data_IF_976991725140
#
_entry.id   IF_976991725140
#
_cell.length_a   1.000
_cell.length_b   1.000
_cell.length_c   1.000
_cell.angle_alpha   90.00
_cell.angle_beta   90.00
_cell.angle_gamma   90.00
#
_symmetry.space_group_name_H-M   'P 1'
#
loop_
_entity.id
_entity.type
_entity.pdbx_description
1 polymer ?
#
# COMPACT_ATOMS: atom_id res chain seq x y z
N UNK A 1 -12.81 11.65 -8.24
CA UNK A 1 -12.19 10.60 -8.58
C UNK A 1 -12.29 10.27 -9.90
N UNK A 2 -10.74 10.45 -10.95
CA UNK A 2 -10.52 10.39 -12.20
C UNK A 2 -9.03 9.95 -12.52
N UNK A 3 -9.57 8.81 -12.33
CA UNK A 3 -8.20 8.06 -13.53
C UNK A 3 -9.03 6.98 -14.52
N UNK A 4 -9.44 7.48 -15.79
CA UNK A 4 -10.31 7.16 -16.47
C UNK A 4 -9.61 6.08 -17.49
N UNK A 5 -8.59 5.93 -17.42
CA UNK A 5 -7.39 5.13 -17.89
C UNK A 5 -7.06 3.72 -17.36
N UNK A 6 -7.54 3.89 -15.94
CA UNK A 6 -6.88 3.15 -15.19
C UNK A 6 -8.35 1.96 -14.49
N UNK A 7 -9.30 2.40 -14.40
CA UNK A 7 -10.11 1.42 -14.24
C UNK A 7 -10.18 0.06 -15.80
N UNK A 8 -9.61 0.44 -16.56
CA UNK A 8 -9.27 -0.86 -17.51
C UNK A 8 -8.25 -1.39 -17.31
N UNK A 9 -6.92 -1.57 -17.04
CA UNK A 9 -5.63 -1.73 -16.39
C UNK A 9 -5.76 -2.68 -15.37
N UNK A 10 -7.00 -2.24 -14.31
CA UNK A 10 -7.10 -2.82 -13.06
C UNK A 10 -8.10 -4.48 -13.41
N UNK A 11 -8.81 -4.41 -14.21
CA UNK A 11 -9.79 -5.63 -14.67
C UNK A 11 -9.32 -6.47 -15.60
N UNK A 12 -7.95 -6.53 -16.34
CA UNK A 12 -7.99 -8.14 -17.27
C UNK A 12 -6.27 -7.83 -16.99
N UNK A 13 -5.38 -7.27 -16.70
CA UNK A 13 -4.03 -7.03 -16.62
C UNK A 13 -3.37 -6.95 -15.46
N UNK A 14 -3.79 -6.10 -14.45
CA UNK A 14 -3.02 -6.47 -13.03
C UNK A 14 -2.97 -7.29 -12.18
N UNK A 15 -3.72 -8.04 -12.15
CA UNK A 15 -4.54 -9.45 -10.91
C UNK A 15 -3.20 -9.97 -10.36
N UNK A 16 -2.75 -9.56 -11.30
CA UNK A 16 -1.13 -11.53 -11.48
C UNK A 16 -0.09 -10.94 -11.09
N UNK A 17 0.59 -9.77 -11.14
CA UNK A 17 1.70 -8.82 -11.37
C UNK A 17 2.12 -8.97 -10.40
N UNK A 18 4.00 -9.84 -10.41
CA UNK A 18 4.58 -8.95 -8.76
C UNK A 18 4.36 -7.33 -8.19
N UNK A 19 4.54 -6.72 -9.32
CA UNK A 19 4.67 -5.22 -8.64
C UNK A 19 2.82 -4.89 -7.93
N UNK A 20 2.08 -5.99 -8.16
CA UNK A 20 0.90 -5.73 -7.09
C UNK A 20 0.77 -6.72 -6.21
N UNK A 21 1.86 -7.31 -5.83
CA UNK A 21 2.38 -8.42 -4.79
C UNK A 21 3.38 -8.15 -3.75
N UNK A 22 2.97 -8.23 -2.38
CA UNK A 22 3.92 -7.65 -1.11
C UNK A 22 3.74 -8.92 -0.56
N UNK A 23 4.97 -9.71 0.35
CA UNK A 23 4.98 -10.26 1.37
C UNK A 23 4.86 -9.56 2.48
N UNK A 24 3.83 -9.81 3.60
CA UNK A 24 3.86 -9.16 4.43
C UNK A 24 4.09 -10.08 5.97
N UNK A 25 4.02 -9.86 6.99
CA UNK A 25 4.04 -10.90 8.51
C UNK A 25 2.24 -11.10 8.29
N UNK A 26 1.46 -11.98 9.30
CA UNK A 26 0.27 -11.95 9.01
C UNK A 26 -0.62 -10.77 9.47
N UNK A 27 0.05 -10.13 10.72
CA UNK A 27 -0.72 -9.29 11.33
C UNK A 27 -0.69 -8.10 10.26
N UNK A 28 0.38 -7.08 9.97
CA UNK A 28 0.53 -6.77 8.74
C UNK A 28 -0.21 -6.56 7.47
N UNK A 29 -0.57 -8.00 7.40
CA UNK A 29 -1.27 -8.39 5.76
C UNK A 29 -2.87 -7.81 5.96
N UNK A 30 -3.30 -8.56 7.65
CA UNK A 30 -4.63 -8.41 7.87
C UNK A 30 -4.70 -6.87 7.64
N UNK A 31 -4.38 -5.71 8.54
CA UNK A 31 -4.42 -4.48 8.36
C UNK A 31 -4.44 -4.07 7.56
N UNK A 32 -3.36 -4.04 6.31
CA UNK A 32 -3.25 -3.39 4.96
C UNK A 32 -4.57 -3.92 4.37
N UNK A 33 -5.36 -5.23 3.91
CA UNK A 33 -6.47 -5.47 3.45
C UNK A 33 -7.56 -4.90 4.07
N UNK A 34 -7.65 -4.43 5.03
CA UNK A 34 -8.66 -4.29 6.45
C UNK A 34 -8.65 -2.20 5.90
N UNK A 35 -7.83 -1.88 5.11
CA UNK A 35 -7.32 -0.48 4.99
C UNK A 35 -7.44 0.35 6.31
N UNK A 36 -6.85 -0.08 7.59
CA UNK A 36 -6.61 0.06 8.82
C UNK A 36 -5.28 0.60 8.76
N UNK A 37 -4.05 0.30 7.71
CA UNK A 37 -2.36 0.40 7.91
C UNK A 37 -2.14 0.90 6.18
N UNK A 38 -1.81 1.93 5.64
CA UNK A 38 -1.27 2.32 4.43
C UNK A 38 0.12 2.73 3.98
N UNK A 39 1.43 2.66 3.29
CA UNK A 39 2.15 3.37 2.99
C UNK A 39 2.53 4.58 2.31
N UNK A 40 2.77 5.91 3.21
CA UNK A 40 3.01 7.49 2.75
C UNK A 40 4.32 7.05 1.87
N UNK A 41 4.56 7.81 0.93
CA UNK A 41 5.75 7.69 -0.05
C UNK A 41 6.68 8.94 0.63
N UNK A 42 8.02 8.70 0.59
CA UNK A 42 8.84 9.74 1.43
C UNK A 42 9.46 10.16 -0.06
N UNK A 43 10.53 11.00 -0.19
CA UNK A 43 11.33 11.92 -1.09
C UNK A 43 12.45 11.01 -1.47
N UNK A 44 12.68 9.85 -0.59
CA UNK A 44 13.39 8.54 -0.98
C UNK A 44 12.53 7.67 -1.84
N UNK A 45 12.96 7.26 -2.94
CA UNK A 45 12.23 6.21 -3.99
C UNK A 45 12.09 4.58 -3.00
N UNK A 46 11.20 3.97 -3.39
CA UNK A 46 11.31 3.36 -2.31
C UNK A 46 11.17 2.66 -1.47
N UNK A 47 10.89 4.48 -0.20
CA UNK A 47 10.71 4.05 0.77
C UNK A 47 9.40 4.71 1.42
N UNK A 48 8.75 4.45 1.93
CA UNK A 48 7.45 4.40 2.62
C UNK A 48 7.42 4.76 4.28
N UNK A 49 6.88 5.59 4.95
CA UNK A 49 6.37 5.64 6.10
C UNK A 49 4.82 5.11 6.36
N UNK A 50 4.74 3.56 7.30
CA UNK A 50 3.65 3.59 7.72
C UNK A 50 3.02 4.21 8.60
N UNK A 51 1.52 4.43 8.09
CA UNK A 51 0.62 5.23 8.49
C UNK A 51 -0.78 4.22 9.02
N UNK A 52 -1.04 4.67 9.83
CA UNK A 52 -2.66 3.93 10.28
C UNK A 52 -3.77 4.50 10.74
N UNK A 53 -4.97 3.59 11.38
CA UNK A 53 -6.47 4.32 11.57
C UNK A 53 -5.74 4.94 13.18
N UNK A 54 -5.69 3.82 13.99
CA UNK A 54 -4.70 4.30 15.50
C UNK A 54 -3.42 4.00 15.17
N UNK A 55 -2.77 4.72 16.27
CA UNK A 55 -1.32 4.97 16.80
C UNK A 55 -1.08 3.48 17.60
N UNK A 56 -1.94 2.85 18.20
CA UNK A 56 -1.67 1.69 19.13
C UNK A 56 -1.12 0.52 18.21
N UNK A 57 -1.47 0.97 16.64
CA UNK A 57 -1.05 -0.26 15.76
C UNK A 57 0.13 -0.43 15.24
N UNK A 58 1.19 0.99 16.10
CA UNK A 58 2.28 0.70 15.83
C UNK A 58 3.30 -0.28 16.81
N UNK A 59 2.28 -0.76 17.75
CA UNK A 59 3.13 -1.59 18.54
C UNK A 59 4.12 -2.63 18.00
N UNK A 60 5.38 -2.45 17.54
CA UNK A 60 5.72 -4.07 16.92
C UNK A 60 6.07 -3.50 15.81
N UNK A 61 5.73 -2.34 14.99
CA UNK A 61 6.25 -2.59 13.49
C UNK A 61 7.43 -1.05 13.57
N UNK A 62 8.58 -1.03 12.63
CA UNK A 62 9.07 -0.08 12.09
C UNK A 62 8.38 1.02 11.81
N UNK A 63 8.80 2.53 11.33
CA UNK A 63 8.46 3.61 11.17
C UNK A 63 8.66 3.50 9.68
N UNK A 64 8.83 2.99 9.49
CA UNK A 64 9.46 3.06 7.68
C UNK A 64 9.75 1.53 7.30
N UNK A 65 9.01 1.49 5.94
CA UNK A 65 9.65 0.35 4.90
C UNK A 65 10.40 0.87 3.72
N UNK A 66 11.46 -0.03 3.49
CA UNK A 66 12.01 0.18 1.93
C UNK A 66 12.23 -1.65 1.42
N UNK A 67 11.32 -1.40 -0.26
CA UNK A 67 11.19 -2.44 -0.83
C UNK A 67 12.38 -2.54 -1.58
N UNK A 68 13.20 -3.10 -1.47
CA UNK A 68 14.54 -3.51 -2.27
C UNK A 68 14.70 -4.96 -2.97
N UNK A 69 15.26 -5.22 -3.89
CA UNK A 69 14.92 -6.16 -4.86
C UNK A 69 16.61 -6.42 -4.99
N UNK A 70 17.53 -7.74 -5.32
CA UNK A 70 18.45 -7.52 -6.27
C UNK A 70 18.23 -7.64 -7.69
N UNK A 71 17.00 -7.91 -8.30
CA UNK A 71 16.87 -7.87 -9.40
C UNK A 71 15.31 -6.89 -9.70
N UNK A 72 15.53 -5.79 -10.11
CA UNK A 72 14.16 -5.25 -10.82
C UNK A 72 13.59 -5.67 -11.69
N UNK A 73 14.00 -6.25 -13.08
CA UNK A 73 13.71 -6.64 -13.91
C UNK A 73 12.95 -8.23 -13.82
N UNK A 74 13.48 -8.75 -12.99
CA UNK A 74 12.89 -10.07 -12.64
C UNK A 74 12.43 -10.59 -11.48
N UNK A 75 12.55 -9.45 -10.05
CA UNK A 75 11.56 -9.12 -9.15
C UNK A 75 11.12 -7.82 -9.27
N UNK A 76 10.26 -7.28 -9.93
CA UNK A 76 10.24 -5.59 -9.25
C UNK A 76 9.75 -5.33 -8.01
N UNK A 77 9.85 -4.33 -7.35
CA UNK A 77 9.09 -3.91 -6.13
C UNK A 77 7.78 -3.28 -6.34
N UNK A 78 6.85 -3.28 -5.52
CA UNK A 78 5.52 -2.50 -5.10
C UNK A 78 5.20 -1.75 -6.30
N UNK A 79 4.92 -1.63 -7.68
CA UNK A 79 4.14 -0.38 -7.82
C UNK A 79 3.70 0.96 -7.13
N UNK A 80 4.57 2.07 -6.96
CA UNK A 80 4.03 2.96 -6.22
C UNK A 80 2.97 4.00 -6.39
N UNK A 81 2.04 3.50 -8.01
CA UNK A 81 1.07 3.78 -8.02
C UNK A 81 0.02 3.17 -7.39
N UNK A 82 0.04 1.52 -7.57
CA UNK A 82 -0.73 0.91 -6.38
C UNK A 82 -0.86 1.54 -5.43
N UNK A 83 0.27 1.56 -4.54
CA UNK A 83 0.28 1.88 -2.99
C UNK A 83 -0.14 3.11 -2.93
N UNK A 84 -0.20 4.04 -3.83
CA UNK A 84 -0.53 5.47 -3.26
C UNK A 84 -2.55 5.44 -3.51
N UNK A 85 -3.15 3.69 -4.53
CA UNK A 85 -4.08 3.81 -4.71
C UNK A 85 -4.74 3.29 -3.35
N UNK A 86 -4.43 2.61 -2.81
CA UNK A 86 -4.45 2.11 -1.57
C UNK A 86 -4.22 2.87 -0.37
N UNK A 87 -3.35 3.51 -0.91
CA UNK A 87 -3.20 5.25 0.49
C UNK A 87 -4.80 5.39 0.49
N UNK A 88 -4.98 5.89 -0.90
CA UNK A 88 -6.20 6.88 -1.00
C UNK A 88 -7.33 6.33 -0.74
N UNK A 89 -7.69 4.91 -0.64
CA UNK A 89 -8.66 4.50 -0.37
C UNK A 89 -9.00 4.55 1.33
N UNK A 90 -7.62 3.75 1.96
CA UNK A 90 -7.68 3.54 3.10
C UNK A 90 -7.73 5.30 4.27
N UNK A 91 -7.27 6.11 3.53
CA UNK A 91 -7.64 7.64 4.15
C UNK A 91 -8.79 8.04 3.77
N UNK A 92 -9.83 7.55 2.91
CA UNK A 92 -11.16 7.78 2.45
C UNK A 92 -11.96 6.64 3.65
N UNK A 93 -11.62 5.56 3.85
CA UNK A 93 -12.46 4.97 5.04
C UNK A 93 -12.10 4.99 5.95
N UNK A 94 -10.87 5.23 6.45
CA UNK A 94 -10.98 6.05 7.85
C UNK A 94 -11.55 7.29 8.03
N UNK A 95 -12.10 8.27 7.38
CA UNK A 95 -12.57 9.47 6.88
C UNK A 95 -13.92 9.53 7.14
N UNK A 96 -14.43 8.41 6.55
CA UNK A 96 -16.06 8.10 6.36
C UNK A 96 -16.11 7.33 7.61
N UNK A 97 -15.56 6.67 8.02
CA UNK A 97 -15.70 5.95 9.10
C UNK A 97 -15.23 6.48 10.65
N UNK A 98 -14.64 7.59 10.62
CA UNK A 98 -14.65 8.29 11.94
C UNK A 98 -15.35 9.15 12.35
N UNK A 99 -16.43 9.29 11.96
CA UNK A 99 -17.61 10.33 12.68
C UNK A 99 -18.74 9.40 13.15
N UNK A 100 -17.97 8.42 13.31
CA UNK A 100 -19.80 7.11 14.61
C UNK A 100 -19.01 7.10 15.81
#
# INVERSE_FOLDING_TARGET
>A
FGYEDFSDSLNSNLIHYLENTMTADMLFHCLFNSLQVWLEATDESNKYRIAATHTNIFLGYFQFITFMTPNQEAYPVPDPSLLSIHTSCSKIAHLSGASV
#
